data_IF_799752528543
#
_entry.id   IF_799752528543
#
_cell.length_a   1.000
_cell.length_b   1.000
_cell.length_c   1.000
_cell.angle_alpha   90.00
_cell.angle_beta   90.00
_cell.angle_gamma   90.00
#
_symmetry.space_group_name_H-M   'P 1'
#
loop_
_entity.id
_entity.type
_entity.pdbx_description
1 polymer ?
#
# COMPACT_ATOMS: atom_id res chain seq x y z
N UNK A 1 17.20 -49.49 -21.33
CA UNK A 1 15.82 -49.04 -20.87
C UNK A 1 15.46 -48.16 -20.18
N UNK A 2 14.96 -46.50 -21.06
CA UNK A 2 14.91 -45.61 -20.02
C UNK A 2 13.56 -45.01 -20.22
N UNK A 3 12.88 -44.89 -18.49
CA UNK A 3 11.41 -44.91 -18.18
C UNK A 3 11.58 -44.82 -16.85
N UNK A 4 11.78 -43.47 -16.42
CA UNK A 4 11.74 -43.48 -14.88
C UNK A 4 12.19 -41.79 -14.63
N UNK A 5 12.31 -40.91 -15.33
CA UNK A 5 13.17 -39.38 -14.68
C UNK A 5 11.86 -38.85 -15.38
N UNK A 6 10.71 -39.15 -15.98
CA UNK A 6 9.52 -38.36 -16.50
C UNK A 6 8.45 -37.35 -15.42
N UNK A 7 8.75 -37.93 -14.33
CA UNK A 7 7.71 -37.72 -13.59
C UNK A 7 8.05 -36.30 -12.78
N UNK A 8 9.18 -36.76 -12.14
CA UNK A 8 9.27 -35.67 -11.07
C UNK A 8 9.66 -34.20 -11.75
N UNK A 9 9.57 -33.87 -13.00
CA UNK A 9 9.68 -32.55 -13.71
C UNK A 9 8.20 -31.82 -13.34
N UNK A 10 7.19 -33.04 -13.86
CA UNK A 10 5.20 -32.33 -13.73
C UNK A 10 4.87 -31.68 -12.44
N UNK A 11 5.60 -32.25 -11.24
CA UNK A 11 4.97 -31.55 -10.13
C UNK A 11 5.30 -30.06 -9.25
N UNK A 12 6.43 -29.62 -10.76
CA UNK A 12 7.18 -28.29 -10.30
C UNK A 12 6.06 -27.11 -10.48
N UNK A 13 5.05 -27.27 -11.51
CA UNK A 13 4.84 -26.48 -12.50
C UNK A 13 3.79 -25.50 -12.37
N UNK A 14 3.31 -25.35 -11.08
CA UNK A 14 1.85 -24.81 -10.70
C UNK A 14 2.03 -24.02 -9.00
N UNK A 15 2.94 -23.62 -8.93
CA UNK A 15 3.15 -22.69 -7.83
C UNK A 15 3.44 -21.42 -8.64
N UNK A 16 2.61 -21.06 -9.91
CA UNK A 16 2.70 -19.21 -10.05
C UNK A 16 2.00 -19.03 -8.68
N UNK A 17 2.35 -18.75 -7.31
CA UNK A 17 1.95 -17.65 -6.55
C UNK A 17 1.60 -16.42 -7.41
N UNK A 18 0.78 -15.87 -7.70
CA UNK A 18 0.67 -14.93 -7.99
C UNK A 18 0.41 -13.52 -7.20
N UNK A 19 1.99 -13.59 -7.05
CA UNK A 19 1.95 -12.55 -5.92
C UNK A 19 2.00 -11.24 -6.87
N UNK A 20 0.75 -10.47 -6.22
CA UNK A 20 0.04 -9.26 -6.36
C UNK A 20 1.32 -8.18 -6.96
N UNK A 21 2.13 -7.76 -7.91
CA UNK A 21 3.34 -6.84 -7.85
C UNK A 21 2.64 -5.90 -7.43
N UNK A 22 2.90 -4.86 -6.97
CA UNK A 22 2.78 -3.16 -7.14
C UNK A 22 3.21 -2.63 -8.05
N UNK A 23 2.61 -1.89 -8.93
CA UNK A 23 2.91 -1.26 -10.22
C UNK A 23 4.28 -0.41 -9.92
N UNK A 24 4.96 -0.72 -10.50
CA UNK A 24 6.50 0.52 -10.59
C UNK A 24 5.75 1.98 -10.85
N UNK A 25 5.16 2.00 -11.63
CA UNK A 25 4.39 3.62 -11.89
C UNK A 25 4.05 3.83 -10.57
N UNK A 26 3.72 3.74 -9.80
CA UNK A 26 2.66 4.03 -8.92
C UNK A 26 3.81 3.84 -7.49
N UNK A 27 4.97 3.83 -7.13
CA UNK A 27 6.09 4.58 -6.08
C UNK A 27 6.59 5.37 -6.62
N UNK A 28 6.27 6.79 -5.67
CA UNK A 28 6.53 7.76 -6.14
C UNK A 28 7.94 8.63 -5.67
N UNK A 29 8.02 9.52 -5.97
CA UNK A 29 9.92 9.66 -5.35
C UNK A 29 9.94 9.51 -3.68
N UNK A 30 8.73 9.96 -3.00
CA UNK A 30 9.28 9.52 -1.79
C UNK A 30 8.95 8.52 -1.07
N UNK A 31 8.11 7.51 -1.72
CA UNK A 31 8.50 6.02 -1.35
C UNK A 31 9.93 5.63 -1.97
N UNK A 32 10.10 5.65 -3.00
CA UNK A 32 11.45 5.49 -3.34
C UNK A 32 12.38 5.78 -2.36
N UNK A 33 12.61 6.87 -2.20
CA UNK A 33 13.68 7.30 -1.08
C UNK A 33 13.87 6.59 0.34
N UNK A 34 11.97 6.55 0.77
CA UNK A 34 12.03 6.31 2.21
C UNK A 34 12.43 4.38 2.02
N UNK A 35 12.65 3.79 0.91
CA UNK A 35 12.91 2.12 0.82
C UNK A 35 14.38 2.53 0.92
N UNK A 36 15.15 2.71 0.00
CA UNK A 36 16.74 2.99 0.66
C UNK A 36 16.82 3.41 1.51
N UNK A 37 15.88 4.53 2.23
CA UNK A 37 16.65 5.19 3.54
C UNK A 37 16.50 4.36 5.04
N UNK A 38 15.46 3.11 4.83
CA UNK A 38 14.95 2.10 5.89
C UNK A 38 15.11 0.81 5.47
N UNK A 39 15.83 0.66 4.37
CA UNK A 39 16.54 -0.37 3.81
C UNK A 39 15.26 -1.71 3.35
N UNK A 40 14.58 -1.62 2.78
CA UNK A 40 13.52 -2.20 2.21
C UNK A 40 13.39 -2.35 1.13
N UNK A 41 12.84 -2.98 0.41
CA UNK A 41 12.67 -3.25 -1.23
C UNK A 41 10.77 -3.03 -1.85
N UNK A 42 10.82 -2.94 -2.77
CA UNK A 42 9.15 -3.53 -3.20
C UNK A 42 8.76 -4.78 -2.96
N UNK A 43 9.46 -5.77 -3.10
CA UNK A 43 9.12 -7.31 -2.53
C UNK A 43 8.77 -7.27 -1.12
N UNK A 44 9.08 -6.46 -0.39
CA UNK A 44 8.60 -6.18 0.79
C UNK A 44 7.57 -5.33 0.95
N UNK A 45 7.25 -4.36 0.34
CA UNK A 45 6.25 -3.81 0.35
C UNK A 45 4.88 -4.75 -0.34
N UNK A 46 4.77 -5.66 -1.17
CA UNK A 46 4.01 -6.63 -1.91
C UNK A 46 4.04 -7.52 -0.75
N UNK A 47 4.85 -7.63 0.28
CA UNK A 47 4.56 -8.99 1.46
C UNK A 47 3.73 -8.39 2.59
N UNK A 48 3.81 -7.32 2.49
CA UNK A 48 3.15 -6.18 3.75
C UNK A 48 1.64 -6.43 3.27
N UNK A 49 1.16 -6.53 2.25
CA UNK A 49 0.17 -6.30 1.54
C UNK A 49 -0.89 -8.04 1.21
N UNK A 50 -2.13 -8.13 1.32
CA UNK A 50 -2.90 -8.93 0.95
C UNK A 50 -3.81 -8.84 -0.22
N UNK A 51 -4.23 -9.56 -0.64
CA UNK A 51 -4.95 -9.84 -2.38
C UNK A 51 -5.73 -8.56 -2.32
N UNK A 52 -6.22 -8.27 -1.64
CA UNK A 52 -7.26 -6.56 -1.73
C UNK A 52 -6.71 -5.51 -1.51
N UNK A 53 -5.28 -5.41 -1.04
CA UNK A 53 -4.06 -4.53 -0.73
C UNK A 53 -4.09 -3.95 0.89
N UNK A 54 -5.19 -4.62 1.57
CA UNK A 54 -5.16 -4.16 2.49
C UNK A 54 -3.41 -4.88 3.43
N UNK A 55 -2.98 -3.57 4.18
CA UNK A 55 -1.87 -4.04 5.00
C UNK A 55 -2.15 -5.42 5.93
N UNK A 56 -2.07 -6.43 5.85
CA UNK A 56 -2.13 -7.82 6.53
C UNK A 56 -1.34 -7.86 8.10
N UNK A 57 -0.32 -7.28 7.46
CA UNK A 57 1.31 -7.30 8.62
C UNK A 57 1.65 -6.30 9.38
N UNK A 58 1.99 -6.01 10.32
CA UNK A 58 2.71 -4.88 11.17
C UNK A 58 4.02 -5.54 11.48
N UNK A 59 5.07 -4.75 10.76
CA UNK A 59 6.42 -5.28 11.23
C UNK A 59 6.94 -3.36 11.57
N UNK A 60 8.09 -3.49 12.16
CA UNK A 60 8.97 -2.41 12.81
C UNK A 60 9.30 -2.03 11.65
N UNK A 61 9.88 -2.49 10.85
CA UNK A 61 10.29 -1.53 9.50
C UNK A 61 9.27 -1.22 8.74
N UNK A 62 7.92 -1.72 8.83
CA UNK A 62 6.66 -1.33 7.85
C UNK A 62 6.34 0.13 8.65
N UNK A 63 6.13 -0.19 9.82
CA UNK A 63 6.37 1.11 10.53
C UNK A 63 7.17 2.46 10.21
N UNK A 64 8.49 2.05 10.06
CA UNK A 64 9.38 3.10 9.82
C UNK A 64 9.53 3.54 8.29
N UNK A 65 8.87 2.62 7.86
CA UNK A 65 8.97 2.90 5.86
C UNK A 65 8.04 3.86 5.87
N UNK A 66 6.71 3.85 6.39
CA UNK A 66 5.23 4.54 6.89
C UNK A 66 5.70 5.97 7.18
N UNK A 67 6.20 5.73 8.41
CA UNK A 67 6.82 7.13 9.44
C UNK A 67 7.69 7.90 8.04
N UNK A 68 8.56 7.35 7.32
CA UNK A 68 9.53 7.80 6.30
C UNK A 68 8.41 8.52 5.29
N UNK A 69 7.94 8.00 4.78
CA UNK A 69 6.78 8.53 3.37
C UNK A 69 6.43 9.68 3.98
N UNK A 70 5.08 9.52 5.24
CA UNK A 70 4.22 10.38 5.62
C UNK A 70 5.08 11.83 5.96
N UNK A 71 6.64 11.70 6.74
CA UNK A 71 7.29 13.03 7.02
C UNK A 71 7.96 13.27 5.66
N UNK A 72 8.45 12.70 4.82
CA UNK A 72 9.09 13.28 3.31
C UNK A 72 8.14 14.01 2.66
N UNK A 73 6.63 13.78 3.05
CA UNK A 73 5.54 14.66 2.37
C UNK A 73 5.23 15.74 3.11
N UNK A 74 5.60 15.67 4.35
CA UNK A 74 5.00 16.85 5.54
C UNK A 74 3.23 16.15 4.96
N UNK A 75 3.04 15.18 5.32
CA UNK A 75 1.72 14.72 5.25
C UNK A 75 1.22 14.66 6.66
N UNK A 76 1.85 14.90 7.76
CA UNK A 76 1.51 15.67 9.13
C UNK A 76 1.50 16.65 9.30
N UNK A 77 0.95 17.89 10.14
CA UNK A 77 0.96 19.05 10.69
C UNK A 77 1.90 18.71 12.19
N UNK A 78 1.99 20.19 12.75
CA UNK A 78 2.88 19.88 14.09
C UNK A 78 1.52 19.37 15.22
N UNK A 79 0.57 19.16 15.09
CA UNK A 79 -0.64 18.51 15.78
C UNK A 79 -0.73 17.09 15.22
N UNK A 80 0.24 16.25 14.35
CA UNK A 80 0.18 14.94 14.18
C UNK A 80 -1.19 14.53 13.51
N UNK A 81 -1.81 15.73 12.96
CA UNK A 81 -3.19 15.34 12.27
C UNK A 81 -2.71 15.33 10.73
N UNK A 82 -3.47 14.63 9.68
CA UNK A 82 -3.25 14.09 8.52
C UNK A 82 -3.78 15.42 7.74
N UNK A 83 -2.69 16.16 6.97
CA UNK A 83 -3.20 16.65 5.47
C UNK A 83 -3.68 16.12 4.74
N UNK A 84 -4.89 17.19 4.77
CA UNK A 84 -6.23 16.42 3.70
C UNK A 84 -5.38 16.81 2.18
N UNK A 85 -5.34 17.31 1.71
CA UNK A 85 -4.64 17.97 0.09
C UNK A 85 -3.73 16.59 -0.15
N UNK A 86 -2.59 16.27 0.83
CA UNK A 86 -1.96 14.88 0.38
C UNK A 86 -2.31 14.05 0.48
N UNK A 87 -3.08 13.44 1.50
CA UNK A 87 -3.91 12.37 1.75
C UNK A 87 -4.77 12.09 -0.03
N UNK A 88 -5.90 13.58 -0.04
CA UNK A 88 -6.57 13.36 -1.29
C UNK A 88 -5.90 12.81 -2.75
N UNK A 89 -4.61 13.47 -2.89
CA UNK A 89 -3.94 13.38 -3.77
C UNK A 89 -2.91 11.87 -3.75
N UNK A 90 -2.96 11.73 -2.73
CA UNK A 90 -2.28 10.06 -2.60
C UNK A 90 -3.47 8.93 -3.22
N UNK A 91 -4.71 9.23 -2.49
CA UNK A 91 -5.85 8.59 -2.82
C UNK A 91 -6.09 8.61 -4.35
N UNK A 92 -6.32 10.07 -4.94
CA UNK A 92 -6.55 9.84 -6.38
C UNK A 92 -5.34 9.55 -7.84
N UNK A 93 -4.11 9.48 -6.93
CA UNK A 93 -2.97 9.66 -8.01
C UNK A 93 -2.50 7.81 -7.53
N UNK A 94 -2.34 7.09 -6.23
CA UNK A 94 -1.97 6.27 -6.09
C UNK A 94 -2.60 4.84 -5.65
N UNK A 95 -3.81 4.85 -4.80
CA UNK A 95 -4.54 3.76 -4.43
C UNK A 95 -6.04 3.94 -5.65
N UNK A 96 -6.56 4.73 -5.92
CA UNK A 96 -7.43 4.25 -7.00
C UNK A 96 -7.21 3.66 -8.51
N UNK A 97 -5.54 4.49 -8.84
CA UNK A 97 -5.25 3.78 -9.78
C UNK A 97 -4.37 2.11 -9.93
N UNK A 98 -4.10 1.96 -8.37
CA UNK A 98 -3.59 0.52 -7.84
C UNK A 98 -5.08 -0.59 -7.99
N UNK A 99 -6.57 0.08 -7.73
CA UNK A 99 -7.11 -0.59 -7.60
C UNK A 99 -8.57 -0.55 -8.87
N UNK A 100 -7.64 0.22 -9.84
CA UNK A 100 -8.37 0.03 -11.28
C UNK A 100 -9.40 1.06 -11.28
N UNK A 101 -9.65 1.75 -10.36
CA UNK A 101 -10.91 2.51 -10.17
C UNK A 101 -10.66 3.66 -11.43
N UNK A 102 -11.13 3.56 -12.48
CA UNK A 102 -11.16 4.86 -13.47
C UNK A 102 -12.08 5.59 -13.67
N UNK A 103 -13.40 5.40 -13.13
CA UNK A 103 -14.62 6.25 -12.97
C UNK A 103 -14.75 6.95 -11.88
N UNK A 104 -15.31 8.50 -11.64
CA UNK A 104 -15.50 9.39 -11.25
C UNK A 104 -14.22 9.35 -9.84
N UNK A 105 -13.20 9.42 -10.63
CA UNK A 105 -12.16 9.52 -9.36
C UNK A 105 -11.84 10.42 -8.85
N UNK A 106 -12.71 11.65 -9.34
CA UNK A 106 -12.37 12.94 -8.31
C UNK A 106 -13.06 12.85 -7.20
N UNK A 107 -14.55 12.36 -7.98
CA UNK A 107 -15.54 12.01 -6.67
C UNK A 107 -15.32 11.28 -5.67
N UNK A 108 -14.77 9.93 -6.14
CA UNK A 108 -14.48 8.92 -5.17
C UNK A 108 -13.17 9.24 -4.03
N UNK A 109 -12.03 10.34 -4.65
CA UNK A 109 -11.04 10.51 -3.88
C UNK A 109 -10.99 11.46 -2.90
N UNK A 110 -12.14 12.34 -3.27
CA UNK A 110 -13.25 13.29 -1.86
C UNK A 110 -13.92 12.88 -0.93
N UNK A 111 -14.58 11.48 -1.30
CA UNK A 111 -15.23 10.87 -0.26
C UNK A 111 -14.23 10.14 0.87
N UNK A 112 -13.66 9.69 -0.16
CA UNK A 112 -12.65 8.75 0.33
C UNK A 112 -11.70 8.95 1.50
N UNK A 113 -11.06 10.30 0.97
CA UNK A 113 -10.30 11.21 1.76
C UNK A 113 -10.90 11.76 3.33
N UNK A 114 -12.19 12.38 2.99
CA UNK A 114 -13.00 12.97 4.05
C UNK A 114 -13.84 11.62 4.86
N UNK A 115 -13.85 10.65 4.30
CA UNK A 115 -14.13 9.33 5.18
C UNK A 115 -13.06 9.04 6.37
N UNK A 116 -12.20 9.09 5.91
CA UNK A 116 -10.73 8.20 6.76
C UNK A 116 -9.99 9.57 6.90
N UNK A 117 -9.78 10.80 6.73
CA UNK A 117 -8.67 11.57 7.27
C UNK A 117 -8.98 11.70 8.68
N UNK A 118 -9.81 11.14 9.29
CA UNK A 118 -9.92 11.86 10.82
C UNK A 118 -9.28 10.54 11.42
N UNK A 119 -9.02 9.64 10.85
CA UNK A 119 -8.61 7.60 11.37
C UNK A 119 -7.11 8.13 12.25
N UNK A 120 -5.98 8.92 11.68
CA UNK A 120 -5.02 9.15 12.54
C UNK A 120 -5.36 9.68 13.74
N UNK A 121 -5.31 9.33 15.17
CA UNK A 121 -5.33 9.89 16.12
C UNK A 121 -3.79 10.37 16.46
N UNK A 122 -3.81 11.34 17.39
CA UNK A 122 -2.67 11.52 18.10
C UNK A 122 -1.80 10.18 18.86
N UNK A 123 -0.31 9.76 18.53
CA UNK A 123 0.53 8.59 18.64
C UNK A 123 -0.18 7.09 19.11
N UNK A 124 -1.50 6.66 18.37
CA UNK A 124 -1.60 5.27 18.51
C UNK A 124 -0.91 4.86 17.42
N UNK A 125 -0.13 3.58 17.75
CA UNK A 125 0.72 2.10 17.05
C UNK A 125 -0.33 2.19 15.77
N UNK A 126 0.88 1.92 15.05
CA UNK A 126 0.09 1.40 13.58
C UNK A 126 -1.29 2.21 12.94
N UNK A 127 -1.04 3.54 13.37
CA UNK A 127 -1.56 4.63 12.88
C UNK A 127 -1.79 4.63 11.08
N UNK A 128 -0.80 4.41 10.24
CA UNK A 128 -0.73 4.19 8.92
C UNK A 128 -1.66 3.07 8.55
N UNK A 129 -1.22 2.12 9.27
CA UNK A 129 -1.59 1.17 8.81
C UNK A 129 -3.67 1.15 8.80
N UNK A 130 -4.15 1.51 10.04
CA UNK A 130 -5.73 2.17 10.04
C UNK A 130 -5.97 2.89 8.87
N UNK A 131 -5.44 3.75 8.93
CA UNK A 131 -5.28 4.47 7.95
C UNK A 131 -5.24 3.93 6.47
N UNK A 132 -4.31 3.15 5.80
CA UNK A 132 -4.66 2.67 4.50
C UNK A 132 -5.83 1.89 4.44
N UNK A 133 -5.71 0.94 5.26
CA UNK A 133 -7.02 0.33 5.13
C UNK A 133 -8.40 0.45 5.35
N UNK A 134 -8.47 1.72 6.04
CA UNK A 134 -9.21 2.40 5.69
C UNK A 134 -10.08 2.96 4.21
N UNK A 135 -8.78 3.60 3.98
CA UNK A 135 -9.00 4.34 2.54
C UNK A 135 -9.26 2.67 1.52
N UNK A 136 -8.49 1.79 1.48
CA UNK A 136 -8.91 0.78 0.62
C UNK A 136 -10.50 0.38 0.63
N UNK A 137 -10.99 -0.14 2.29
CA UNK A 137 -12.01 -0.43 2.62
C UNK A 137 -13.15 0.82 1.83
N UNK A 138 -12.83 2.61 2.35
CA UNK A 138 -13.80 3.35 1.20
C UNK A 138 -13.70 3.49 0.02
N UNK A 139 -12.80 2.83 -0.64
CA UNK A 139 -12.32 2.94 -1.76
C UNK A 139 -13.05 1.61 -2.65
N UNK A 140 -13.18 0.67 -1.87
CA UNK A 140 -14.46 -0.33 -2.15
C UNK A 140 -15.66 -0.62 -2.30
N UNK A 141 -16.03 0.52 -1.17
CA UNK A 141 -17.10 0.75 -0.96
C UNK A 141 -17.58 2.08 -1.97
N UNK A 142 -17.06 2.47 -2.75
CA UNK A 142 -17.80 3.42 -3.82
C UNK A 142 -17.22 3.11 -5.03
#
# INVERSE_FOLDING_TARGET
MHSNIFYCVLLIGFQQVFSLEFPDELYDKHSLECMKKVNVDKAFVNKVMDEDFHISKITPKLNEFMECVAASKNALNEAGKMNRDILYNDVLNGLLPLMNKTKDQVEIANKVTDECIDVIHEHTENRFMHLHNCLVDAANKH
#
